data_IF_691555059558
#
_entry.id   IF_691555059558
#
_cell.length_a   1.000
_cell.length_b   1.000
_cell.length_c   1.000
_cell.angle_alpha   90.00
_cell.angle_beta   90.00
_cell.angle_gamma   90.00
#
_symmetry.space_group_name_H-M   'P 1'
#
loop_
_entity.id
_entity.type
_entity.pdbx_description
1 polymer ?
#
# COMPACT_ATOMS: atom_id res chain seq x y z
N UNK A 1 20.12 8.82 25.19
CA UNK A 1 19.06 9.15 25.54
C UNK A 1 18.22 9.44 24.29
N UNK A 2 17.39 8.97 23.70
CA UNK A 2 16.30 9.17 22.32
C UNK A 2 15.52 8.51 22.54
N UNK A 3 14.15 8.79 23.31
CA UNK A 3 12.90 8.48 22.74
C UNK A 3 12.23 9.85 22.93
N UNK A 4 12.12 10.31 22.01
CA UNK A 4 11.45 11.88 21.91
C UNK A 4 10.35 11.61 21.36
N UNK A 5 9.97 10.90 19.99
CA UNK A 5 8.73 10.57 19.34
C UNK A 5 8.52 9.38 18.69
N UNK A 6 7.45 8.54 18.99
CA UNK A 6 7.41 7.44 17.92
C UNK A 6 6.29 7.94 17.25
N UNK A 7 6.36 7.34 16.11
CA UNK A 7 5.49 7.74 14.76
C UNK A 7 5.24 6.31 14.23
N UNK A 8 3.79 6.07 13.83
CA UNK A 8 3.43 4.51 13.46
C UNK A 8 2.01 5.59 12.18
N UNK A 9 1.58 4.78 11.52
CA UNK A 9 0.66 5.15 10.61
C UNK A 9 -1.04 5.06 11.60
N UNK A 10 -0.61 5.17 13.02
CA UNK A 10 -2.02 5.04 13.33
C UNK A 10 -1.94 6.42 14.63
N UNK A 11 -0.59 7.05 14.24
CA UNK A 11 -0.02 8.69 14.61
C UNK A 11 1.22 8.63 15.59
N UNK A 12 1.46 9.77 16.26
CA UNK A 12 2.66 10.13 17.01
C UNK A 12 2.48 10.12 18.13
N UNK A 13 3.44 9.46 19.09
CA UNK A 13 3.17 9.70 20.67
C UNK A 13 4.47 10.48 21.24
N UNK A 14 4.52 11.94 21.42
CA UNK A 14 5.16 12.58 21.85
C UNK A 14 5.60 11.72 23.28
N UNK A 15 6.84 11.13 23.95
CA UNK A 15 7.50 10.74 25.06
C UNK A 15 7.89 11.74 25.90
N UNK A 16 8.50 12.43 25.48
CA UNK A 16 8.93 13.40 26.27
C UNK A 16 8.67 14.15 27.72
N UNK A 17 9.56 13.88 28.47
CA UNK A 17 9.26 14.54 30.02
C UNK A 17 8.07 13.20 30.91
N UNK A 18 7.47 12.24 29.97
CA UNK A 18 6.07 11.20 30.62
C UNK A 18 6.93 10.74 31.39
N UNK A 19 6.81 10.05 32.67
CA UNK A 19 6.39 8.80 33.60
C UNK A 19 6.44 7.44 32.49
N UNK A 20 6.87 6.58 33.14
CA UNK A 20 6.59 5.47 32.08
C UNK A 20 5.07 4.81 31.89
N UNK A 21 4.46 5.27 33.60
CA UNK A 21 2.87 5.08 33.08
C UNK A 21 2.27 6.28 31.72
N UNK A 22 3.00 6.80 31.63
CA UNK A 22 2.35 8.00 30.29
C UNK A 22 3.07 7.52 29.62
N UNK A 23 4.13 7.17 29.32
CA UNK A 23 5.23 6.64 27.97
C UNK A 23 4.28 5.27 27.51
N UNK A 24 3.22 4.74 28.37
CA UNK A 24 3.05 2.83 28.38
C UNK A 24 1.60 3.31 27.33
N UNK A 25 0.89 4.28 28.22
CA UNK A 25 -0.61 5.40 27.12
C UNK A 25 -0.11 5.89 26.06
N UNK A 26 0.74 6.37 26.06
CA UNK A 26 1.03 7.12 24.86
C UNK A 26 1.21 6.00 23.79
N UNK A 27 1.87 4.68 24.15
CA UNK A 27 2.71 3.99 22.96
C UNK A 27 0.84 3.18 22.77
N UNK A 28 0.28 2.74 23.52
CA UNK A 28 -0.82 2.11 23.38
C UNK A 28 -1.94 3.03 22.34
N UNK A 29 -2.04 4.03 22.63
CA UNK A 29 -2.93 5.19 21.24
C UNK A 29 -2.45 4.86 19.83
N UNK A 30 -1.06 4.87 20.06
CA UNK A 30 -0.33 4.77 18.36
C UNK A 30 -0.23 2.84 18.04
N UNK A 31 -0.27 2.10 18.83
CA UNK A 31 -0.62 1.09 18.57
C UNK A 31 -1.65 0.31 17.98
N UNK A 32 -1.17 -0.76 17.02
CA UNK A 32 -2.53 -1.43 15.81
C UNK A 32 -3.34 -2.06 17.64
N UNK A 33 -4.73 -2.01 16.96
CA UNK A 33 -5.45 -2.49 18.07
C UNK A 33 -5.93 -3.54 18.08
N UNK A 34 -5.25 -4.51 17.34
CA UNK A 34 -5.02 -6.04 17.76
C UNK A 34 -3.91 -6.55 18.69
N UNK A 35 -3.44 -5.22 18.83
CA UNK A 35 -2.09 -5.74 20.26
C UNK A 35 -2.55 -5.16 21.50
N UNK A 36 -3.59 -3.87 21.62
CA UNK A 36 -3.42 -3.15 22.39
C UNK A 36 -4.26 -3.35 23.93
N UNK A 37 -4.66 -4.19 23.66
CA UNK A 37 -5.35 -4.66 24.77
C UNK A 37 -4.45 -5.98 25.40
N UNK A 38 -4.00 -6.49 24.55
CA UNK A 38 -2.83 -7.46 25.47
C UNK A 38 -1.89 -6.95 26.36
N UNK A 39 -1.23 -5.92 25.27
CA UNK A 39 0.20 -4.81 25.51
C UNK A 39 -0.57 -4.24 27.22
N UNK A 40 -1.71 -3.69 26.92
CA UNK A 40 -2.51 -2.79 28.25
C UNK A 40 -2.79 -4.04 29.98
N UNK A 41 -2.64 -5.15 29.60
CA UNK A 41 -2.71 -6.30 30.31
C UNK A 41 -1.22 -6.85 30.77
N UNK A 42 -0.42 -6.61 29.95
CA UNK A 42 0.97 -6.68 30.22
C UNK A 42 0.94 -5.60 31.21
N UNK A 43 1.67 -4.19 30.85
CA UNK A 43 2.06 -3.19 31.43
C UNK A 43 0.94 -3.15 33.13
N UNK A 44 -0.16 -3.73 33.05
CA UNK A 44 -0.77 -3.39 34.32
C UNK A 44 -0.26 -4.84 35.42
N UNK A 45 -0.06 -5.86 34.71
CA UNK A 45 0.65 -7.44 35.56
C UNK A 45 1.93 -7.07 35.76
N UNK A 46 2.82 -6.17 35.24
CA UNK A 46 4.19 -5.62 35.71
C UNK A 46 3.74 -4.74 36.93
N UNK A 47 2.88 -3.69 37.09
CA UNK A 47 2.47 -3.05 37.77
C UNK A 47 2.96 -1.14 37.33
N UNK A 48 3.14 -1.25 35.68
CA UNK A 48 3.63 -0.15 35.12
C UNK A 48 2.29 0.67 34.38
N UNK A 49 1.45 0.40 34.77
CA UNK A 49 -0.28 1.03 34.25
C UNK A 49 -1.07 0.38 35.55
N UNK A 50 -1.83 1.33 35.77
CA UNK A 50 -3.34 1.07 36.46
C UNK A 50 -4.07 0.32 35.88
N UNK A 51 -4.90 -0.58 36.93
CA UNK A 51 -5.78 -1.28 36.49
C UNK A 51 -7.19 -0.46 35.57
N UNK A 52 -7.49 -0.08 36.82
CA UNK A 52 -8.03 1.20 35.87
C UNK A 52 -8.11 1.76 34.67
N UNK A 53 -6.90 2.23 34.17
CA UNK A 53 -6.09 2.84 32.53
C UNK A 53 -7.25 1.67 31.67
N UNK A 54 -7.80 2.61 30.87
CA UNK A 54 -8.50 2.46 29.45
C UNK A 54 -7.85 3.04 28.63
N UNK A 55 -7.97 2.76 27.10
CA UNK A 55 -7.41 3.22 25.71
C UNK A 55 -8.30 4.15 25.67
N UNK A 56 -8.18 5.34 25.25
CA UNK A 56 -9.11 6.33 24.81
C UNK A 56 -10.05 5.90 23.52
N UNK A 57 -11.13 5.92 23.77
CA UNK A 57 -12.12 5.54 22.27
C UNK A 57 -11.46 5.47 20.70
N UNK A 58 -11.05 6.97 21.05
CA UNK A 58 -10.76 7.39 19.52
C UNK A 58 -9.51 6.47 19.20
N UNK A 59 -8.66 5.75 19.82
CA UNK A 59 -7.70 5.12 19.50
C UNK A 59 -7.97 3.41 19.40
N UNK A 60 -8.92 3.30 19.42
CA UNK A 60 -9.81 1.53 19.86
C UNK A 60 -9.62 1.18 18.50
N UNK A 61 -9.69 1.71 17.26
CA UNK A 61 -9.72 1.56 16.05
C UNK A 61 -8.39 2.18 15.04
N UNK A 62 -7.64 1.70 15.72
CA UNK A 62 -5.92 1.69 15.15
C UNK A 62 -5.86 0.23 14.43
N UNK A 63 -6.49 0.21 13.13
CA UNK A 63 -6.36 -1.35 12.43
C UNK A 63 -6.85 -0.86 11.09
N UNK A 64 -5.80 -1.48 9.90
CA UNK A 64 -5.11 -1.25 8.56
C UNK A 64 -6.22 -0.66 8.46
N UNK A 65 -7.51 -1.36 7.89
CA UNK A 65 -8.48 -1.24 7.00
C UNK A 65 -9.52 0.06 7.47
N UNK A 66 -9.37 0.54 8.49
CA UNK A 66 -9.84 1.52 8.94
C UNK A 66 -9.11 3.00 8.82
N UNK A 67 -7.83 2.94 8.48
CA UNK A 67 -6.83 4.14 7.70
C UNK A 67 -7.26 3.66 6.25
N UNK A 68 -7.46 2.47 5.53
CA UNK A 68 -7.40 2.24 4.27
C UNK A 68 -8.25 3.09 3.65
N UNK A 69 -9.50 3.69 4.27
CA UNK A 69 -10.39 4.73 3.72
C UNK A 69 -9.81 6.16 3.67
N UNK A 70 -9.73 6.47 4.48
CA UNK A 70 -9.25 7.93 4.93
C UNK A 70 -7.89 8.03 3.84
N UNK A 71 -6.45 7.33 3.52
CA UNK A 71 -5.95 7.64 2.67
C UNK A 71 -6.64 7.10 1.39
N UNK A 72 -7.29 6.40 0.56
CA UNK A 72 -7.84 5.89 -0.22
C UNK A 72 -8.52 7.59 -0.93
N UNK A 73 -9.64 8.00 0.42
CA UNK A 73 -10.02 9.63 0.23
C UNK A 73 -8.68 10.48 -0.67
N UNK A 74 -7.82 10.75 -0.06
CA UNK A 74 -6.35 11.75 -0.07
C UNK A 74 -5.53 11.00 -1.41
N UNK A 75 -5.51 9.79 -1.71
CA UNK A 75 -5.01 9.23 -2.62
C UNK A 75 -5.94 9.41 -4.05
N UNK A 76 -7.65 9.97 -3.84
CA UNK A 76 -8.60 10.25 -5.18
C UNK A 76 -8.14 11.80 -5.50
N UNK A 77 -7.60 12.40 -4.00
CA UNK A 77 -7.33 13.77 -4.49
C UNK A 77 -5.95 14.29 -4.84
N UNK A 78 -4.74 13.24 -5.17
CA UNK A 78 -3.57 13.49 -5.83
C UNK A 78 -2.61 13.59 -4.57
N UNK A 79 -2.65 13.57 -3.55
CA UNK A 79 -2.21 13.70 -2.77
C UNK A 79 -1.04 13.30 -2.13
N UNK A 80 -0.83 11.73 -2.31
CA UNK A 80 -0.38 10.66 -1.86
C UNK A 80 -0.05 9.92 -3.77
N UNK A 81 1.19 10.84 -4.57
CA UNK A 81 1.30 9.83 -5.31
C UNK A 81 2.27 9.00 -5.57
N UNK A 82 2.41 7.73 -6.60
CA UNK A 82 3.32 6.81 -5.98
C UNK A 82 4.86 7.00 -5.43
N UNK A 83 5.62 8.53 -5.91
CA UNK A 83 7.00 9.06 -5.88
C UNK A 83 6.93 10.33 -4.85
N UNK A 84 6.53 10.43 -4.02
CA UNK A 84 6.24 11.85 -2.98
C UNK A 84 7.65 12.41 -2.80
N UNK A 85 8.29 12.01 -3.37
CA UNK A 85 9.76 12.64 -3.10
C UNK A 85 10.54 12.86 -4.87
N UNK A 86 9.58 12.48 -5.55
CA UNK A 86 10.30 12.38 -7.00
C UNK A 86 10.78 10.99 -7.37
N UNK A 87 11.23 11.22 -9.29
CA UNK A 87 11.90 9.50 -9.27
C UNK A 87 12.51 9.98 -10.37
N UNK A 88 13.16 9.47 -11.24
CA UNK A 88 13.78 9.16 -12.39
C UNK A 88 13.15 8.50 -12.84
N UNK A 89 11.88 8.19 -12.65
CA UNK A 89 10.95 7.01 -13.60
C UNK A 89 10.02 8.06 -14.37
N UNK A 90 10.32 8.34 -15.47
CA UNK A 90 9.01 8.38 -16.56
C UNK A 90 7.97 7.83 -16.41
N UNK A 91 6.82 9.01 -16.65
CA UNK A 91 5.04 8.12 -15.92
C UNK A 91 4.84 7.01 -16.65
N UNK A 92 5.61 6.63 -18.19
CA UNK A 92 5.49 5.25 -18.97
C UNK A 92 6.06 4.32 -18.03
N UNK A 93 7.55 4.38 -17.47
CA UNK A 93 7.67 3.64 -16.59
C UNK A 93 7.50 3.20 -15.27
N UNK A 94 6.68 4.14 -15.00
CA UNK A 94 5.84 3.70 -13.61
C UNK A 94 4.69 3.19 -14.00
N UNK A 95 3.89 3.12 -14.82
CA UNK A 95 3.00 2.37 -15.73
C UNK A 95 3.42 0.94 -16.04
N UNK A 96 4.38 0.81 -16.57
CA UNK A 96 5.15 -0.08 -16.96
C UNK A 96 5.26 -1.29 -15.66
N UNK A 97 5.94 -0.55 -14.52
CA UNK A 97 6.54 -1.17 -13.34
C UNK A 97 5.19 -1.40 -12.50
N UNK A 98 4.59 -1.14 -12.55
CA UNK A 98 3.28 -1.38 -11.92
C UNK A 98 2.70 -2.60 -12.62
N UNK A 99 2.64 -2.85 -13.88
CA UNK A 99 1.84 -3.41 -14.56
C UNK A 99 2.83 -5.14 -14.71
N UNK A 100 4.22 -5.06 -14.71
CA UNK A 100 5.09 -6.06 -14.15
C UNK A 100 5.03 -6.26 -12.93
N UNK A 101 4.82 -5.67 -11.54
CA UNK A 101 4.32 -6.04 -10.98
C UNK A 101 3.27 -7.12 -10.42
N UNK A 102 1.72 -6.73 -10.86
CA UNK A 102 0.85 -7.49 -11.32
C UNK A 102 1.03 -8.64 -11.86
N UNK A 103 2.03 -8.73 -12.69
CA UNK A 103 2.14 -10.20 -13.69
C UNK A 103 3.27 -11.00 -12.88
N UNK A 104 4.25 -10.20 -12.17
CA UNK A 104 4.39 -11.53 -11.22
C UNK A 104 3.93 -11.99 -10.31
N UNK A 105 3.25 -11.02 -9.55
CA UNK A 105 2.36 -11.40 -8.44
C UNK A 105 1.62 -13.00 -8.88
N UNK A 106 1.25 -13.05 -10.06
CA UNK A 106 0.31 -13.91 -11.27
C UNK A 106 0.70 -14.91 -11.83
N UNK A 107 2.55 -14.80 -12.01
CA UNK A 107 2.84 -15.56 -12.62
C UNK A 107 3.00 -17.34 -12.44
N UNK A 108 2.97 -17.64 -11.21
CA UNK A 108 2.63 -18.65 -10.80
C UNK A 108 1.17 -19.51 -10.66
N UNK A 109 0.26 -18.69 -11.00
CA UNK A 109 -0.96 -19.32 -11.22
C UNK A 109 -1.85 -19.17 -12.74
N UNK A 110 -1.66 -20.07 -13.69
CA UNK A 110 -1.82 -20.22 -14.44
C UNK A 110 -3.59 -19.69 -15.09
N UNK A 111 -4.72 -20.00 -13.98
CA UNK A 111 -5.96 -19.01 -14.27
C UNK A 111 -5.83 -17.94 -14.17
N UNK A 112 -5.10 -16.90 -13.14
CA UNK A 112 -5.05 -15.96 -13.34
C UNK A 112 -4.41 -15.49 -14.27
N UNK A 113 -3.08 -15.55 -14.83
CA UNK A 113 -2.24 -15.01 -16.16
C UNK A 113 -3.27 -15.55 -17.36
N UNK A 114 -4.50 -16.29 -17.28
CA UNK A 114 -5.24 -16.20 -18.40
C UNK A 114 -6.30 -15.54 -18.41
N UNK A 115 -6.88 -14.94 -16.86
CA UNK A 115 -8.03 -13.70 -17.03
C UNK A 115 -7.17 -12.19 -17.27
N UNK A 116 -5.63 -12.52 -17.20
CA UNK A 116 -4.89 -11.33 -17.40
C UNK A 116 -4.61 -10.94 -19.42
N UNK A 117 -4.99 -11.97 -19.46
CA UNK A 117 -4.47 -12.09 -20.82
C UNK A 117 -6.14 -11.75 -21.85
N UNK A 118 -6.94 -12.60 -21.44
CA UNK A 118 -8.40 -12.47 -21.84
C UNK A 118 -8.26 -10.91 -21.35
N UNK A 119 -8.15 -10.31 -21.07
CA UNK A 119 -8.75 -9.22 -20.55
C UNK A 119 -8.27 -8.05 -21.26
N UNK A 120 -6.80 -8.01 -21.56
CA UNK A 120 -5.96 -7.23 -22.86
C UNK A 120 -6.05 -7.66 -24.14
N UNK A 121 -7.00 -9.09 -24.61
CA UNK A 121 -7.47 -8.90 -25.49
C UNK A 121 -8.59 -7.87 -25.78
N UNK A 122 -9.52 -7.82 -24.81
CA UNK A 122 -10.75 -6.42 -25.20
C UNK A 122 -9.99 -4.94 -25.28
N UNK A 123 -8.84 -4.70 -24.86
CA UNK A 123 -8.15 -3.51 -24.94
C UNK A 123 -7.78 -3.30 -26.30
N UNK A 124 -7.52 -1.97 -27.18
CA UNK A 124 -7.17 -1.34 -27.92
C UNK A 124 -5.30 -1.14 -27.70
N UNK A 125 -4.43 -1.68 -28.32
CA UNK A 125 -3.08 -1.08 -28.19
C UNK A 125 -3.01 0.23 -28.87
N UNK A 126 -3.66 0.49 -29.71
CA UNK A 126 -3.83 2.60 -30.10
C UNK A 126 -4.29 3.11 -29.17
N UNK A 127 -4.96 2.84 -28.18
CA UNK A 127 -5.39 4.24 -26.94
C UNK A 127 -3.67 4.97 -26.42
N UNK A 128 -4.00 6.13 -26.59
CA UNK A 128 -2.95 7.18 -26.40
C UNK A 128 -2.46 6.49 -24.92
N UNK A 129 -2.82 6.01 -23.91
CA UNK A 129 -2.70 5.56 -22.67
C UNK A 129 -1.99 4.41 -22.79
N UNK A 130 -2.07 3.46 -23.56
CA UNK A 130 -0.95 2.25 -23.77
C UNK A 130 -0.05 2.25 -25.10
N UNK A 131 -0.49 3.02 -26.26
CA UNK A 131 0.88 3.39 -26.55
C UNK A 131 2.56 3.51 -26.31
N UNK A 132 2.43 4.53 -25.47
CA UNK A 132 3.89 4.92 -25.09
C UNK A 132 4.18 3.89 -23.96
N UNK A 133 3.89 3.41 -23.19
CA UNK A 133 4.17 2.29 -22.50
C UNK A 133 4.15 1.25 -23.28
N UNK A 134 3.85 0.31 -24.01
CA UNK A 134 4.30 -0.74 -25.09
C UNK A 134 5.02 -0.03 -26.09
N UNK A 135 5.18 1.15 -26.40
CA UNK A 135 6.96 1.35 -27.10
C UNK A 135 8.01 1.46 -26.20
N UNK A 136 7.72 1.74 -24.63
CA UNK A 136 8.79 1.60 -23.69
C UNK A 136 9.53 0.03 -23.86
N UNK A 137 8.31 -0.52 -23.65
CA UNK A 137 8.45 -2.53 -23.43
C UNK A 137 9.09 -3.05 -25.29
N UNK A 138 9.34 -1.76 -26.40
CA UNK A 138 9.22 -2.66 -27.30
C UNK A 138 7.67 -3.67 -28.22
N UNK A 139 6.92 -3.25 -27.72
CA UNK A 139 5.83 -4.16 -27.96
C UNK A 139 4.73 -3.47 -29.13
N UNK A 140 5.02 -2.22 -28.94
CA UNK A 140 3.61 -1.60 -29.76
C UNK A 140 3.27 -2.19 -31.67
N UNK A 141 4.77 -3.07 -31.74
CA UNK A 141 4.27 -3.60 -32.99
C UNK A 141 5.48 -4.73 -33.18
N UNK A 142 4.32 -6.11 -32.58
CA UNK A 142 4.84 -7.52 -31.99
C UNK A 142 5.13 -8.04 -33.35
N UNK A 143 6.19 -8.49 -33.44
CA UNK A 143 6.88 -9.25 -34.73
C UNK A 143 6.51 -10.59 -35.08
N UNK A 144 6.16 -11.74 -33.51
CA UNK A 144 5.63 -12.76 -33.62
C UNK A 144 5.21 -13.30 -32.60
N UNK A 145 4.92 -14.54 -32.41
CA UNK A 145 3.22 -14.90 -31.45
C UNK A 145 3.66 -14.53 -29.99
N UNK A 146 4.95 -14.93 -29.45
CA UNK A 146 5.48 -14.72 -28.29
C UNK A 146 5.25 -12.86 -27.90
N UNK A 147 5.76 -12.50 -28.58
CA UNK A 147 5.81 -10.60 -28.15
C UNK A 147 4.09 -10.31 -28.56
N UNK A 148 3.42 -11.16 -29.29
CA UNK A 148 1.76 -10.41 -29.14
C UNK A 148 1.08 -11.35 -27.97
N UNK A 149 1.24 -12.36 -27.15
CA UNK A 149 1.27 -12.72 -26.15
C UNK A 149 1.35 -11.66 -24.99
N UNK A 150 2.67 -11.14 -24.70
CA UNK A 150 3.27 -10.14 -24.15
C UNK A 150 2.69 -8.92 -24.02
N UNK A 151 2.57 -8.65 -25.26
CA UNK A 151 1.99 -7.22 -25.45
C UNK A 151 0.26 -7.57 -24.49
N UNK A 152 -0.37 -8.35 -25.20
CA UNK A 152 -1.77 -8.69 -24.27
C UNK A 152 -1.55 -8.94 -22.80
N UNK A 153 -0.76 -9.82 -22.25
CA UNK A 153 -0.40 -9.75 -21.15
C UNK A 153 -0.14 -8.41 -20.05
N UNK A 154 0.63 -7.32 -21.16
CA UNK A 154 0.88 -6.09 -20.42
C UNK A 154 -0.45 -5.10 -20.40
N UNK A 155 -1.40 -5.59 -21.23
CA UNK A 155 -2.23 -4.27 -21.93
C UNK A 155 -3.49 -4.75 -20.42
N UNK A 156 -3.87 -6.23 -20.34
CA UNK A 156 -4.55 -6.44 -19.56
C UNK A 156 -4.07 -6.28 -18.24
N UNK A 157 -2.85 -6.72 -18.12
CA UNK A 157 -2.12 -6.01 -16.60
C UNK A 157 -2.60 -4.48 -16.27
N UNK A 158 -2.27 -3.44 -17.03
CA UNK A 158 -2.31 -2.09 -17.40
C UNK A 158 -3.78 -1.66 -16.83
N UNK A 159 -4.48 -2.18 -17.45
CA UNK A 159 -6.45 -2.30 -17.40
C UNK A 159 -6.67 -2.95 -16.74
N UNK A 160 -6.03 -3.74 -15.37
CA UNK A 160 -6.14 -4.42 -14.16
C UNK A 160 -6.27 -3.17 -13.04
N UNK A 161 -5.33 -2.42 -13.74
CA UNK A 161 -4.95 -1.38 -12.35
C UNK A 161 -5.25 0.08 -12.43
N UNK A 162 -6.38 -0.07 -13.49
CA UNK A 162 -7.44 1.36 -13.62
C UNK A 162 -8.49 0.96 -12.75
N UNK A 163 -8.81 -0.20 -11.52
CA UNK A 163 -9.67 -0.92 -10.95
C UNK A 163 -9.36 -0.01 -9.56
#
# INVERSE_FOLDING_TARGET
HLRDFVVTEYGIADLRGKTDAEVIAALLNVADSRFQENLRQEAVRHGKLSSEYRIPEMFQNNLPDSYQRVLNHFRHQGLFPAFPFGTDLTEQEIIVGRALKVLKKKLHDKAELAKVLIKGMGESASEEHYILPLRRMGLEHPKNLKERIYQRLLLGAMAGGRS
#
